data_IF_032528800994
#
_entry.id   IF_032528800994
#
_cell.length_a   1.000
_cell.length_b   1.000
_cell.length_c   1.000
_cell.angle_alpha   90.00
_cell.angle_beta   90.00
_cell.angle_gamma   90.00
#
_symmetry.space_group_name_H-M   'P 1'
#
loop_
_entity.id
_entity.type
_entity.pdbx_description
1 polymer ?
#
# COMPACT_ATOMS: atom_id res chain seq x y z
N UNK A 1 -41.67 45.30 -5.11
CA UNK A 1 -40.41 45.53 -6.05
C UNK A 1 -39.21 44.71 -5.06
N UNK A 2 -39.36 43.69 -4.67
CA UNK A 2 -38.62 42.81 -3.60
C UNK A 2 -37.03 42.85 -4.25
N UNK A 3 -36.29 43.38 -3.66
CA UNK A 3 -35.15 42.93 -4.15
C UNK A 3 -34.10 42.01 -4.01
N UNK A 4 -33.94 41.92 -5.51
CA UNK A 4 -32.87 40.57 -5.99
C UNK A 4 -31.79 40.65 -5.17
N UNK A 5 -31.53 40.84 -4.17
CA UNK A 5 -29.95 40.23 -3.37
C UNK A 5 -29.51 39.64 -4.10
N UNK A 6 -28.42 40.37 -4.88
CA UNK A 6 -27.17 39.14 -5.68
C UNK A 6 -26.69 38.20 -4.76
N UNK A 7 -27.38 36.89 -5.44
CA UNK A 7 -26.42 35.93 -4.22
C UNK A 7 -25.02 35.93 -4.43
N UNK A 8 -23.87 36.22 -2.83
CA UNK A 8 -22.74 36.40 -3.18
C UNK A 8 -21.86 34.89 -3.51
N UNK A 9 -21.75 35.58 -4.74
CA UNK A 9 -20.50 34.27 -4.78
C UNK A 9 -19.54 34.53 -4.31
N UNK A 10 -19.78 32.92 -3.87
CA UNK A 10 -18.80 32.59 -2.41
C UNK A 10 -17.49 32.03 -3.56
N UNK A 11 -16.12 33.05 -3.40
CA UNK A 11 -14.97 32.47 -4.20
C UNK A 11 -14.69 31.22 -3.67
N UNK A 12 -14.63 30.04 -4.23
CA UNK A 12 -13.96 28.68 -3.55
C UNK A 12 -12.79 28.55 -4.30
N UNK A 13 -12.00 28.36 -2.96
CA UNK A 13 -10.20 28.59 -3.43
C UNK A 13 -9.75 27.61 -4.23
N UNK A 14 -8.44 27.84 -4.77
CA UNK A 14 -8.75 26.63 -5.76
C UNK A 14 -8.57 25.39 -5.41
N UNK A 15 -7.96 25.32 -3.97
CA UNK A 15 -7.83 23.61 -3.57
C UNK A 15 -9.66 23.02 -3.42
N UNK A 16 -10.19 23.80 -3.10
CA UNK A 16 -11.80 23.64 -2.50
C UNK A 16 -12.08 22.82 -4.17
N UNK A 17 -11.82 23.56 -5.19
CA UNK A 17 -12.43 23.64 -6.66
C UNK A 17 -11.96 21.99 -7.21
N UNK A 18 -10.23 22.22 -6.98
CA UNK A 18 -9.61 20.79 -7.21
C UNK A 18 -10.05 19.42 -6.70
N UNK A 19 -10.45 19.76 -5.40
CA UNK A 19 -11.21 18.58 -4.02
C UNK A 19 -12.88 18.21 -4.63
N UNK A 20 -13.29 19.38 -5.54
CA UNK A 20 -15.01 18.91 -5.09
C UNK A 20 -14.59 18.40 -7.12
N UNK A 21 -13.80 18.88 -7.70
CA UNK A 21 -13.64 17.90 -8.85
C UNK A 21 -13.53 16.34 -8.64
N UNK A 22 -12.09 16.40 -8.19
CA UNK A 22 -11.38 14.86 -7.68
C UNK A 22 -12.22 13.91 -6.95
N UNK A 23 -13.35 14.27 -6.19
CA UNK A 23 -14.86 13.64 -5.68
C UNK A 23 -15.43 13.43 -6.45
N UNK A 24 -15.40 13.79 -7.38
CA UNK A 24 -16.66 13.25 -9.20
C UNK A 24 -15.97 12.26 -9.55
N UNK A 25 -14.94 12.03 -9.68
CA UNK A 25 -14.22 10.97 -10.29
C UNK A 25 -13.86 10.04 -9.91
N UNK A 26 -14.85 8.98 -10.34
CA UNK A 26 -14.55 7.66 -8.99
C UNK A 26 -13.58 7.09 -9.50
N UNK A 27 -12.72 7.11 -10.74
CA UNK A 27 -11.61 6.06 -10.86
C UNK A 27 -9.96 7.18 -9.58
N UNK A 28 -10.11 8.21 -9.88
CA UNK A 28 -9.84 9.06 -9.00
C UNK A 28 -9.91 8.93 -7.68
N UNK A 29 -10.83 8.68 -6.87
CA UNK A 29 -11.13 7.89 -5.72
C UNK A 29 -11.15 6.34 -5.49
N UNK A 30 -10.90 5.84 -6.25
CA UNK A 30 -10.61 4.45 -6.19
C UNK A 30 -8.81 4.02 -6.36
N UNK A 31 -8.02 5.05 -6.77
CA UNK A 31 -6.72 5.09 -7.24
C UNK A 31 -6.29 5.44 -5.84
N UNK A 32 -6.82 6.87 -4.92
CA UNK A 32 -6.55 7.58 -3.60
C UNK A 32 -6.74 6.31 -2.58
N UNK A 33 -7.78 5.92 -2.78
CA UNK A 33 -8.49 4.50 -1.67
C UNK A 33 -7.20 3.48 -1.68
N UNK A 34 -6.93 3.04 -3.21
CA UNK A 34 -5.96 2.05 -2.79
C UNK A 34 -4.80 2.32 -2.76
N UNK A 35 -3.79 3.45 -3.05
CA UNK A 35 -2.45 3.87 -2.76
C UNK A 35 -2.87 4.17 -1.20
N UNK A 36 -3.49 5.02 -0.19
CA UNK A 36 -3.63 5.25 0.97
C UNK A 36 -3.58 3.69 1.49
N UNK A 37 -4.13 2.72 1.15
CA UNK A 37 -4.14 1.40 1.76
C UNK A 37 -2.38 0.53 1.85
N UNK A 38 -2.08 1.31 0.27
CA UNK A 38 -0.67 0.50 0.44
C UNK A 38 0.05 1.39 0.79
N UNK A 39 -0.22 2.46 1.26
CA UNK A 39 1.12 3.58 1.89
C UNK A 39 0.85 2.82 3.61
N UNK A 40 -0.35 3.06 3.81
CA UNK A 40 -0.54 2.91 5.34
C UNK A 40 0.03 1.31 5.46
N UNK A 41 -0.07 0.62 4.88
CA UNK A 41 0.43 -0.93 5.01
C UNK A 41 1.86 -0.90 5.09
N UNK A 42 2.87 0.13 4.35
CA UNK A 42 4.21 0.20 4.23
C UNK A 42 4.50 1.15 5.50
N UNK A 43 3.86 1.91 5.95
CA UNK A 43 4.00 2.90 7.17
C UNK A 43 3.94 2.15 8.45
N UNK A 44 3.07 0.75 8.27
CA UNK A 44 3.02 -0.13 9.29
C UNK A 44 3.32 -1.20 9.36
N UNK A 45 4.15 -1.82 8.43
CA UNK A 45 4.84 -2.65 8.03
C UNK A 45 5.04 -3.28 8.83
N UNK A 46 6.25 -3.10 10.35
CA UNK A 46 6.27 -4.26 11.41
C UNK A 46 5.15 -4.34 12.12
N UNK A 47 4.18 -3.74 12.40
CA UNK A 47 2.54 -4.03 12.87
C UNK A 47 1.78 -5.04 12.19
N UNK A 48 1.87 -5.14 11.30
CA UNK A 48 0.40 -5.63 10.37
C UNK A 48 1.90 -7.03 10.18
N UNK A 49 2.74 -7.09 10.20
CA UNK A 49 3.62 -8.31 10.21
C UNK A 49 3.55 -9.37 11.01
N UNK A 50 3.63 -8.27 12.58
CA UNK A 50 3.51 -9.19 13.77
C UNK A 50 2.01 -9.35 14.25
N UNK A 51 1.46 -8.94 13.85
CA UNK A 51 -0.51 -8.98 13.76
C UNK A 51 -0.36 -10.51 12.96
N UNK A 52 0.46 -10.29 12.16
CA UNK A 52 -0.10 -11.51 10.69
C UNK A 52 0.57 -12.83 11.19
N UNK A 53 1.78 -12.56 12.24
CA UNK A 53 2.93 -13.51 12.64
C UNK A 53 3.41 -14.05 11.18
N UNK A 54 4.22 -12.97 10.53
CA UNK A 54 4.80 -13.44 9.26
C UNK A 54 5.81 -12.24 9.26
N UNK A 55 6.98 -12.92 9.13
CA UNK A 55 8.13 -12.29 8.74
C UNK A 55 8.93 -12.63 7.69
N UNK A 56 9.28 -11.24 6.77
CA UNK A 56 10.40 -11.12 5.74
C UNK A 56 10.79 -11.57 5.84
N UNK A 57 11.97 -11.98 5.96
CA UNK A 57 13.47 -12.49 6.44
C UNK A 57 13.68 -13.88 6.74
N UNK A 58 12.42 -14.70 7.56
CA UNK A 58 12.94 -15.87 8.18
C UNK A 58 12.74 -16.30 6.72
N UNK A 59 13.84 -17.96 6.74
CA UNK A 59 13.76 -18.52 5.43
C UNK A 59 13.25 -20.18 6.19
N UNK A 60 11.90 -20.32 5.57
CA UNK A 60 10.64 -21.20 6.05
C UNK A 60 11.62 -22.93 4.92
N UNK A 61 12.14 -23.42 5.05
CA UNK A 61 12.89 -24.41 4.44
C UNK A 61 11.86 -25.95 4.06
N UNK A 62 10.80 -25.91 5.54
CA UNK A 62 9.92 -27.11 5.07
C UNK A 62 8.92 -26.72 4.60
N UNK A 63 8.89 -25.48 3.91
CA UNK A 63 7.89 -25.40 3.04
C UNK A 63 8.33 -25.49 1.54
N UNK A 64 9.10 -26.16 1.26
CA UNK A 64 10.29 -26.47 -0.11
C UNK A 64 10.14 -27.98 -0.15
N UNK A 65 10.20 -28.23 -1.26
CA UNK A 65 10.58 -29.60 -1.47
C UNK A 65 11.95 -29.94 -1.91
N UNK A 66 12.24 -31.05 -2.25
CA UNK A 66 14.40 -31.01 -2.39
C UNK A 66 14.43 -30.32 -3.67
N UNK A 67 13.87 -29.73 -4.81
CA UNK A 67 14.33 -28.55 -5.70
C UNK A 67 13.92 -27.33 -5.30
N UNK A 68 13.56 -27.17 -4.10
CA UNK A 68 13.10 -25.60 -3.59
C UNK A 68 11.53 -24.88 -4.11
N UNK A 69 11.01 -25.87 -4.29
CA UNK A 69 9.69 -25.56 -4.89
C UNK A 69 8.44 -25.38 -3.62
N UNK A 70 7.58 -24.68 -3.36
CA UNK A 70 7.05 -24.40 -2.69
C UNK A 70 6.24 -26.13 -2.64
N UNK A 71 5.90 -26.93 -1.52
CA UNK A 71 5.35 -28.48 -1.55
C UNK A 71 3.64 -28.51 -1.43
N UNK A 72 3.31 -26.85 -1.26
CA UNK A 72 2.06 -26.77 -0.84
C UNK A 72 1.10 -26.11 -2.21
N UNK A 73 0.02 -26.71 -2.54
CA UNK A 73 -0.49 -25.72 -3.21
C UNK A 73 -0.91 -24.47 -3.96
N UNK A 74 -1.19 -23.36 -4.54
CA UNK A 74 -0.73 -22.45 -5.31
C UNK A 74 0.63 -21.76 -4.77
N UNK A 75 1.42 -22.17 -4.36
CA UNK A 75 2.76 -21.69 -4.18
C UNK A 75 3.27 -21.88 -2.43
N UNK A 76 2.46 -22.20 -1.66
CA UNK A 76 2.60 -22.59 -0.21
C UNK A 76 1.77 -21.78 0.46
N UNK A 77 0.48 -20.80 -0.35
CA UNK A 77 -0.45 -20.65 0.18
C UNK A 77 -1.21 -20.87 1.19
N UNK A 78 -1.49 -20.15 2.46
CA UNK A 78 -1.67 -20.89 3.86
C UNK A 78 -2.36 -20.13 4.72
N UNK A 79 -2.71 -19.99 6.12
CA UNK A 79 -2.83 -19.19 7.40
C UNK A 79 -1.17 -18.88 7.79
N UNK A 80 -0.31 -19.33 7.59
CA UNK A 80 0.81 -19.02 8.20
C UNK A 80 1.47 -18.15 6.76
N UNK A 81 1.06 -18.60 5.77
CA UNK A 81 1.54 -17.76 4.27
C UNK A 81 0.78 -16.99 3.75
N UNK A 82 -0.47 -16.16 4.00
CA UNK A 82 -1.03 -15.62 3.08
C UNK A 82 -1.23 -15.36 1.98
N UNK A 83 -0.31 -15.32 1.37
CA UNK A 83 0.34 -14.90 -0.03
C UNK A 83 1.28 -16.18 -0.86
N UNK A 84 1.25 -16.77 0.35
CA UNK A 84 2.58 -17.79 -0.15
C UNK A 84 4.12 -17.77 -0.08
N UNK A 85 5.00 -18.52 -0.73
CA UNK A 85 6.47 -18.32 0.14
C UNK A 85 6.93 -18.64 -1.58
N UNK A 86 8.27 -17.49 -1.05
CA UNK A 86 9.21 -17.54 -2.18
C UNK A 86 9.90 -18.94 -2.58
N UNK A 87 10.13 -19.39 -3.86
CA UNK A 87 10.81 -20.76 -4.56
C UNK A 87 12.37 -20.14 -3.94
N UNK A 88 13.10 -21.01 -3.41
CA UNK A 88 14.22 -21.59 -3.01
C UNK A 88 14.82 -21.08 -1.69
N UNK A 89 13.91 -20.16 -0.92
CA UNK A 89 14.27 -19.21 0.33
C UNK A 89 13.46 -19.86 1.11
N UNK A 90 12.15 -19.90 0.33
CA UNK A 90 10.52 -20.23 1.96
C UNK A 90 10.24 -18.92 2.51
N UNK A 91 10.77 -17.91 1.79
CA UNK A 91 10.21 -16.74 2.41
C UNK A 91 9.05 -16.19 2.17
N UNK A 92 8.35 -15.35 2.99
CA UNK A 92 6.87 -15.06 3.24
C UNK A 92 6.62 -13.86 1.89
N UNK A 93 6.12 -14.47 1.05
CA UNK A 93 5.89 -13.41 -0.09
C UNK A 93 5.08 -11.87 0.47
N UNK A 94 4.34 -12.01 1.56
CA UNK A 94 3.35 -10.94 1.81
C UNK A 94 3.75 -9.94 2.77
N UNK A 95 4.81 -10.84 3.92
CA UNK A 95 6.08 -9.56 4.39
C UNK A 95 6.82 -9.12 3.57
N UNK A 96 7.83 -9.85 2.88
CA UNK A 96 8.03 -8.79 1.31
C UNK A 96 7.77 -7.95 0.78
N UNK A 97 6.54 -8.55 0.23
CA UNK A 97 5.43 -7.25 -0.27
C UNK A 97 5.24 -5.68 0.40
N UNK A 98 4.98 -5.86 2.14
CA UNK A 98 5.01 -4.98 2.42
C UNK A 98 6.27 -4.54 3.09
N UNK A 99 7.25 -5.07 3.33
CA UNK A 99 8.26 -4.33 4.20
C UNK A 99 9.19 -3.57 2.31
N UNK A 100 9.14 -4.02 1.00
CA UNK A 100 9.08 -3.46 -0.22
C UNK A 100 8.68 -2.42 -0.06
N UNK A 101 7.45 -2.16 0.37
CA UNK A 101 6.75 -0.82 -0.13
C UNK A 101 6.97 0.28 1.33
N UNK A 102 7.59 -0.36 2.20
CA UNK A 102 8.07 0.77 3.10
C UNK A 102 9.23 1.41 2.89
N UNK A 103 10.44 0.28 2.47
CA UNK A 103 11.65 0.85 1.51
C UNK A 103 11.59 1.41 0.40
N UNK A 104 10.85 1.37 -0.98
CA UNK A 104 10.46 2.34 -1.98
C UNK A 104 10.04 3.37 -1.01
N UNK A 105 8.86 3.70 -0.57
CA UNK A 105 8.08 4.73 0.11
C UNK A 105 9.17 5.60 0.93
N UNK A 106 10.30 5.31 1.51
CA UNK A 106 11.12 5.87 2.29
C UNK A 106 12.49 6.48 1.52
N UNK A 107 12.95 5.42 0.46
CA UNK A 107 13.71 5.91 -0.69
C UNK A 107 13.17 7.32 -1.40
N UNK A 108 11.76 7.21 -2.15
CA UNK A 108 11.04 8.20 -2.52
C UNK A 108 10.72 9.23 -1.70
N UNK A 109 10.19 9.07 -0.73
CA UNK A 109 10.71 10.58 0.16
C UNK A 109 12.06 11.17 0.21
N UNK A 110 13.58 10.41 0.96
CA UNK A 110 14.46 10.93 0.85
C UNK A 110 14.68 11.48 -0.13
N UNK A 111 14.69 10.84 -1.14
CA UNK A 111 15.46 11.08 -2.75
C UNK A 111 14.12 12.30 -3.11
N UNK A 112 13.25 12.93 -2.77
CA UNK A 112 12.48 14.13 -2.97
C UNK A 112 12.90 15.09 -2.27
N UNK A 113 12.84 14.69 -0.91
CA UNK A 113 13.73 15.56 -0.33
C UNK A 113 15.03 16.46 -0.69
N UNK A 114 15.85 15.63 -1.01
CA UNK A 114 17.44 16.22 -1.48
C UNK A 114 16.74 16.69 -3.35
N UNK A 115 15.81 16.37 -4.07
CA UNK A 115 15.53 17.08 -4.86
C UNK A 115 14.94 18.75 -4.67
N UNK A 116 13.98 19.07 -3.86
CA UNK A 116 13.67 20.36 -3.54
C UNK A 116 14.67 21.04 -2.96
N UNK A 117 15.99 20.38 -2.29
CA UNK A 117 16.71 21.41 -1.37
C UNK A 117 18.27 21.38 -2.31
#
# INVERSE_FOLDING_TARGET
MSLDTPLAIEGKSPAQLAWLRFKKDKVAIVALVFSTIIVTLALFAPWVCALLNIDPYSLDNSTLDSVGIPNSPFGGMSRAHPLGVEPGTGRDILARLIYGARTSLTVALIATFFTLY
#
